data_IF_019797134163
#
_entry.id   IF_019797134163
#
_cell.length_a   1.000
_cell.length_b   1.000
_cell.length_c   1.000
_cell.angle_alpha   90.00
_cell.angle_beta   90.00
_cell.angle_gamma   90.00
#
_symmetry.space_group_name_H-M   'P 1'
#
loop_
_entity.id
_entity.type
_entity.pdbx_description
1 polymer ?
#
# COMPACT_ATOMS: atom_id res chain seq x y z
N UNK A 1 14.08 -1.67 0.31
CA UNK A 1 13.16 -3.24 0.76
C UNK A 1 11.35 -2.80 0.59
N UNK A 2 11.29 -2.13 -0.71
CA UNK A 2 9.44 -1.80 -0.98
C UNK A 2 8.77 -3.31 -1.26
N UNK A 3 9.16 -4.11 -1.87
CA UNK A 3 8.62 -5.28 -2.37
C UNK A 3 8.43 -6.25 -1.39
N UNK A 4 9.23 -6.62 -0.84
CA UNK A 4 9.31 -7.51 0.39
C UNK A 4 8.64 -6.97 1.62
N UNK A 5 8.56 -5.45 2.10
CA UNK A 5 7.13 -4.59 2.74
C UNK A 5 5.79 -4.83 2.58
N UNK A 6 5.82 -4.70 1.01
CA UNK A 6 4.69 -4.63 0.74
C UNK A 6 3.67 -6.17 0.78
N UNK A 7 4.27 -7.40 0.38
CA UNK A 7 4.03 -8.55 0.64
C UNK A 7 3.69 -9.16 2.17
N UNK A 8 4.72 -8.22 3.14
CA UNK A 8 4.49 -8.04 4.56
C UNK A 8 2.69 -7.61 5.16
N UNK A 9 2.67 -6.61 4.32
CA UNK A 9 1.21 -6.10 4.44
C UNK A 9 0.48 -6.41 3.73
N UNK A 10 0.11 -7.02 2.39
CA UNK A 10 -0.39 -7.89 1.90
C UNK A 10 -0.96 -9.40 2.95
N UNK A 11 -0.26 -9.51 3.53
CA UNK A 11 -0.35 -10.79 4.17
C UNK A 11 -0.98 -10.79 5.88
N UNK A 12 -1.09 -9.67 5.96
CA UNK A 12 -1.50 -8.89 7.15
C UNK A 12 -3.11 -8.30 6.72
N UNK A 13 -3.14 -7.87 5.62
CA UNK A 13 -4.27 -7.37 5.28
C UNK A 13 -5.56 -7.95 5.12
N UNK A 14 -5.65 -9.62 4.90
CA UNK A 14 -6.42 -10.71 5.35
C UNK A 14 -7.42 -10.33 6.04
N UNK A 15 -7.00 -9.34 7.43
CA UNK A 15 -7.87 -9.38 8.70
C UNK A 15 -8.33 -8.11 8.54
N UNK A 16 -8.24 -7.05 8.04
CA UNK A 16 -8.20 -5.57 8.04
C UNK A 16 -9.31 -5.37 7.50
N UNK A 17 -10.21 -4.27 7.84
CA UNK A 17 -10.76 -3.85 7.17
C UNK A 17 -10.91 -2.09 6.53
N UNK A 18 -9.89 -1.31 6.75
CA UNK A 18 -9.34 -0.45 6.25
C UNK A 18 -9.41 -0.06 5.02
N UNK A 19 -9.37 1.04 4.60
CA UNK A 19 -9.42 1.14 3.09
C UNK A 19 -8.56 1.14 2.15
N UNK A 20 -7.43 0.83 2.51
CA UNK A 20 -5.90 0.33 2.17
C UNK A 20 -6.29 -1.35 1.86
N UNK A 21 -6.36 -1.82 3.12
CA UNK A 21 -6.59 -3.08 3.21
C UNK A 21 -7.59 -3.70 2.24
N UNK A 22 -9.00 -2.88 1.98
CA UNK A 22 -10.17 -3.24 1.14
C UNK A 22 -9.52 -3.46 -0.61
N UNK A 23 -8.60 -2.17 -0.36
CA UNK A 23 -8.47 -2.62 -1.94
C UNK A 23 -7.14 -3.26 -2.47
N UNK A 24 -6.40 -3.67 -0.91
CA UNK A 24 -5.39 -4.36 -1.40
C UNK A 24 -6.13 -5.90 -1.93
N UNK A 25 -7.65 -6.30 -0.81
CA UNK A 25 -7.88 -7.40 -0.71
C UNK A 25 -8.65 -7.36 -2.29
N UNK A 26 -9.01 -6.50 -2.58
CA UNK A 26 -10.11 -6.49 -3.87
C UNK A 26 -8.57 -6.76 -5.34
N UNK A 27 -7.48 -5.82 -5.01
CA UNK A 27 -6.53 -6.23 -5.88
C UNK A 27 -6.08 -7.76 -5.69
N UNK A 28 -5.82 -8.85 -4.65
CA UNK A 28 -5.59 -10.09 -4.90
C UNK A 28 -6.37 -10.69 -5.50
N UNK A 29 -8.19 -10.47 -4.94
CA UNK A 29 -9.15 -10.94 -5.57
C UNK A 29 -8.95 -11.07 -7.29
N UNK A 30 -8.69 -10.18 -7.68
CA UNK A 30 -9.08 -9.53 -9.30
C UNK A 30 -7.67 -10.55 -10.26
N UNK A 31 -6.62 -10.04 -9.28
CA UNK A 31 -4.87 -10.22 -9.67
C UNK A 31 -4.40 -11.43 -8.63
N UNK A 32 -3.36 -11.35 -9.08
CA UNK A 32 -2.25 -12.68 -8.22
C UNK A 32 -1.68 -11.52 -7.25
N UNK A 33 -1.16 -12.06 -6.04
CA UNK A 33 -0.26 -11.58 -5.01
C UNK A 33 0.71 -10.98 -5.33
N UNK A 34 1.34 -11.32 -6.58
CA UNK A 34 2.80 -10.59 -6.63
C UNK A 34 2.27 -8.85 -7.31
N UNK A 35 1.75 -9.08 -8.46
CA UNK A 35 0.95 -8.07 -9.14
C UNK A 35 0.30 -6.88 -8.01
N UNK A 36 -0.15 -7.65 -6.64
CA UNK A 36 -0.77 -6.76 -5.53
C UNK A 36 0.64 -6.19 -4.75
N UNK A 37 1.50 -7.15 -4.60
CA UNK A 37 2.81 -6.41 -3.60
C UNK A 37 3.12 -5.68 -4.71
N UNK A 38 3.74 -5.97 -6.24
CA UNK A 38 4.40 -4.38 -6.69
C UNK A 38 3.12 -3.44 -7.15
N UNK A 39 2.15 -3.47 -7.41
CA UNK A 39 1.35 -2.03 -6.89
C UNK A 39 1.39 -1.61 -5.59
N UNK A 40 1.23 -2.05 -4.98
CA UNK A 40 1.47 -1.31 -3.45
C UNK A 40 2.17 -0.94 -3.54
N UNK A 41 4.10 -1.61 -3.49
CA UNK A 41 5.02 -1.16 -3.56
C UNK A 41 5.49 0.41 -4.43
N UNK A 42 4.73 0.52 -5.32
CA UNK A 42 4.63 1.54 -6.69
C UNK A 42 3.53 2.80 -5.77
N UNK A 43 2.56 2.30 -5.69
CA UNK A 43 2.17 3.26 -4.73
C UNK A 43 2.56 4.10 -3.72
N UNK A 44 3.26 3.37 -2.61
CA UNK A 44 4.52 3.77 -1.94
C UNK A 44 5.63 4.54 -2.46
N UNK A 45 6.03 3.97 -3.33
CA UNK A 45 7.42 4.81 -4.11
C UNK A 45 6.61 6.12 -4.43
N UNK A 46 5.47 6.15 -5.27
CA UNK A 46 4.60 7.41 -5.96
C UNK A 46 4.90 8.70 -4.64
N UNK A 47 4.58 7.77 -3.35
CA UNK A 47 4.58 8.59 -2.33
C UNK A 47 5.52 9.81 -1.56
N UNK A 48 6.47 8.72 -1.28
CA UNK A 48 8.08 8.99 -1.06
C UNK A 48 8.25 9.84 -2.30
N UNK A 49 8.13 9.62 -3.55
CA UNK A 49 8.56 10.57 -4.72
C UNK A 49 7.89 11.99 -4.93
N UNK A 50 6.64 11.74 -4.00
CA UNK A 50 5.65 13.40 -4.52
C UNK A 50 5.96 14.06 -3.22
N UNK A 51 6.83 13.64 -2.18
CA UNK A 51 7.32 14.05 -0.38
C UNK A 51 8.29 14.58 -0.73
N UNK A 52 9.35 13.59 -1.58
CA UNK A 52 10.98 14.36 -1.55
C UNK A 52 11.16 15.24 -3.08
N UNK A 53 9.96 15.37 -3.97
CA UNK A 53 10.14 16.01 -5.08
C UNK A 53 9.73 17.54 -4.65
N UNK A 54 8.31 17.68 -3.62
CA UNK A 54 7.92 18.84 -3.50
C UNK A 54 8.64 19.17 -1.63
N UNK A 55 9.79 18.44 -1.00
CA UNK A 55 10.28 18.64 0.19
C UNK A 55 8.77 18.92 1.48
N UNK A 56 8.02 18.26 1.30
CA UNK A 56 7.12 17.87 2.29
C UNK A 56 7.28 16.71 2.91
N UNK A 57 6.92 17.09 4.57
CA UNK A 57 6.73 15.75 5.66
C UNK A 57 5.79 14.70 4.94
N UNK A 58 5.50 13.88 5.49
CA UNK A 58 4.65 12.55 5.23
C UNK A 58 3.64 13.18 6.31
N UNK A 59 2.57 12.83 5.82
CA UNK A 59 1.19 13.64 6.80
C UNK A 59 0.44 12.28 6.68
N UNK A 60 0.40 11.22 7.52
CA UNK A 60 -0.40 10.39 7.81
C UNK A 60 -2.19 10.55 7.18
N UNK A 61 -2.98 9.80 6.56
CA UNK A 61 -4.27 10.18 5.89
C UNK A 61 -5.07 9.77 7.13
N UNK A 62 -5.78 10.75 8.05
CA UNK A 62 -6.70 10.49 9.12
C UNK A 62 -7.69 9.41 8.58
N UNK A 63 -7.37 8.32 8.65
CA UNK A 63 -8.59 6.82 8.70
C UNK A 63 -9.36 6.88 9.81
N UNK A 64 -10.49 7.43 9.39
CA UNK A 64 -11.57 7.12 10.29
C UNK A 64 -11.99 5.41 10.20
N UNK A 65 -12.05 4.87 11.76
CA UNK A 65 -12.32 3.53 11.70
C UNK A 65 -13.85 3.35 11.26
#
# INVERSE_FOLDING_TARGET
MLIHGARAVLQSAKHKQDAVSSWANQLMARRNNNIASVALANKNARTVWALLAKEREYCAPIISA
#
